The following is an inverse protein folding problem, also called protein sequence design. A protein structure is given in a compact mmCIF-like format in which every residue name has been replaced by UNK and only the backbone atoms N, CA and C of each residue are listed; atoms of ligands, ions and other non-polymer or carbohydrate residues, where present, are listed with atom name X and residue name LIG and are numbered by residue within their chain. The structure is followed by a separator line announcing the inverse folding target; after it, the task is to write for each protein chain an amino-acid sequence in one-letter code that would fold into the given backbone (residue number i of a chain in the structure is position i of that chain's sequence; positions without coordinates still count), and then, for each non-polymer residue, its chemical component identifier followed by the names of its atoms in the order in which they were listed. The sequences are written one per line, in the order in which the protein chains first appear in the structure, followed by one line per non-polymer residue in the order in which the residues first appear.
data_IF_130400307430
#
_entry.id   IF_130400307430
#
_cell.length_a   1.000
_cell.length_b   1.000
_cell.length_c   1.000
_cell.angle_alpha   90.00
_cell.angle_beta   90.00
_cell.angle_gamma   90.00
#
_symmetry.space_group_name_H-M   'P 1'
#
loop_
_entity.id
_entity.type
_entity.pdbx_description
1 polymer ?
#
# COMPACT_ATOMS: atom_id res chain seq x y z
N UNK A 1 -12.43 -12.62 -9.96
CA UNK A 1 -13.19 -12.87 -10.91
C UNK A 1 -14.04 -12.14 -11.97
N UNK A 2 -13.34 -10.33 -11.39
CA UNK A 2 -13.91 -9.98 -12.36
C UNK A 2 -12.69 -8.88 -12.88
N UNK A 3 -11.34 -9.64 -12.80
CA UNK A 3 -10.28 -8.94 -13.30
C UNK A 3 -10.10 -8.72 -15.08
N UNK A 4 -10.72 -9.18 -15.92
CA UNK A 4 -11.08 -9.23 -17.14
C UNK A 4 -11.83 -7.93 -17.45
N UNK A 5 -12.23 -7.35 -16.83
CA UNK A 5 -13.40 -5.99 -16.58
C UNK A 5 -12.41 -4.89 -16.28
N UNK A 6 -11.76 -5.06 -14.92
CA UNK A 6 -11.11 -4.04 -14.19
C UNK A 6 -9.68 -3.98 -14.37
N UNK A 7 -9.03 -4.65 -14.88
CA UNK A 7 -7.40 -5.23 -15.15
C UNK A 7 -6.92 -4.09 -15.70
N UNK A 8 -7.68 -3.76 -16.63
CA UNK A 8 -6.64 -2.92 -17.97
C UNK A 8 -6.60 -1.57 -17.57
N UNK A 9 -7.82 -1.17 -16.62
CA UNK A 9 -7.51 0.43 -16.04
C UNK A 9 -7.61 0.34 -15.05
N UNK A 10 -6.87 -0.59 -13.89
CA UNK A 10 -6.51 -1.09 -12.75
C UNK A 10 -4.86 -0.80 -13.35
N UNK A 11 -4.53 -1.25 -13.85
CA UNK A 11 -2.93 -1.25 -14.54
C UNK A 11 -2.29 0.19 -15.26
N UNK A 12 -3.61 0.79 -15.95
CA UNK A 12 -2.90 1.76 -17.02
C UNK A 12 -2.74 3.31 -15.60
N UNK A 13 -3.86 3.37 -14.42
CA UNK A 13 -3.70 4.37 -13.56
C UNK A 13 -2.06 3.63 -12.53
N UNK A 14 -1.96 2.27 -12.15
CA UNK A 14 -1.13 2.03 -11.45
C UNK A 14 0.44 2.27 -12.13
N UNK A 15 0.58 2.05 -13.53
CA UNK A 15 1.64 2.55 -14.42
C UNK A 15 1.88 4.36 -14.33
N UNK A 16 1.03 5.01 -14.89
CA UNK A 16 0.67 6.28 -14.67
C UNK A 16 1.07 7.16 -13.11
N UNK A 17 0.63 6.21 -12.26
CA UNK A 17 1.79 6.27 -10.94
C UNK A 17 2.82 6.58 -10.72
N UNK A 18 3.16 4.90 -11.30
CA UNK A 18 5.26 4.96 -11.09
C UNK A 18 5.54 5.53 -11.87
N UNK A 19 4.91 5.74 -13.01
CA UNK A 19 5.81 6.69 -13.82
C UNK A 19 6.43 8.25 -13.59
N UNK A 20 5.40 8.61 -12.60
CA UNK A 20 5.37 10.31 -12.29
C UNK A 20 4.61 10.85 -12.80
N UNK A 21 3.59 9.97 -14.00
CA UNK A 21 2.69 11.05 -14.51
C UNK A 21 1.46 11.27 -14.18
N UNK A 22 1.26 10.46 -13.44
CA UNK A 22 -0.04 11.57 -12.14
C UNK A 22 0.20 11.23 -10.88
N UNK A 23 -0.51 11.64 -10.09
CA UNK A 23 -0.15 12.23 -8.10
C UNK A 23 -1.19 10.80 -7.90
N UNK A 24 -0.40 10.45 -6.66
CA UNK A 24 -1.22 8.69 -6.23
C UNK A 24 -2.25 9.67 -4.61
N UNK A 25 -2.27 11.07 -4.77
CA UNK A 25 -2.33 11.59 -3.75
C UNK A 25 -4.13 11.35 -3.62
N UNK A 26 -4.83 11.29 -4.66
CA UNK A 26 -6.36 11.26 -4.69
C UNK A 26 -6.95 9.79 -4.14
N UNK A 27 -5.86 8.87 -4.04
CA UNK A 27 -6.04 7.26 -3.46
C UNK A 27 -4.93 7.02 -2.65
N UNK A 28 -4.58 8.50 -1.47
CA UNK A 28 -3.79 7.75 -0.54
C UNK A 28 -4.46 8.34 0.86
N UNK A 29 -5.75 7.98 0.77
CA UNK A 29 -6.50 8.09 1.82
C UNK A 29 -6.41 6.76 2.63
N UNK A 30 -6.34 7.37 3.95
CA UNK A 30 -5.86 5.93 5.09
C UNK A 30 -7.33 6.08 6.01
N UNK A 31 -7.97 4.82 5.97
CA UNK A 31 -8.48 4.98 7.55
C UNK A 31 -7.72 3.74 8.38
N UNK A 32 -7.44 4.84 10.00
CA UNK A 32 -6.91 3.89 10.53
C UNK A 32 -7.97 2.85 11.08
N UNK A 33 -7.39 2.29 11.38
CA UNK A 33 -8.12 0.52 12.30
C UNK A 33 -6.96 0.02 13.37
N UNK A 34 -7.73 -0.07 14.84
CA UNK A 34 -7.29 -0.14 15.76
C UNK A 34 -7.75 -1.56 16.34
N UNK A 35 -6.76 -2.38 16.02
CA UNK A 35 -7.25 -4.03 16.44
C UNK A 35 -6.18 -4.23 18.12
N UNK A 36 -7.63 -4.47 18.79
CA UNK A 36 -7.42 -5.05 19.73
C UNK A 36 -6.13 -6.14 20.08
N UNK A 37 -4.86 -6.33 21.25
CA UNK A 37 -4.35 -6.64 21.47
C UNK A 37 -4.49 -7.39 22.68
N UNK A 38 -5.33 -7.31 23.75
CA UNK A 38 -5.48 -7.95 24.76
C UNK A 38 -7.36 -8.24 24.94
N UNK A 39 -7.90 -8.90 25.59
CA UNK A 39 -9.38 -9.08 26.44
C UNK A 39 -9.47 -7.67 26.82
N UNK A 40 -10.75 -6.85 26.61
CA UNK A 40 -11.41 -5.65 26.97
C UNK A 40 -9.90 -4.39 27.33
N UNK A 41 -9.36 -3.98 25.97
CA UNK A 41 -8.14 -3.31 25.98
C UNK A 41 -9.27 -1.69 26.47
N UNK A 42 -8.58 -1.09 27.93
CA UNK A 42 -8.84 -0.01 28.04
C UNK A 42 -8.05 1.25 27.63
N UNK A 43 -6.50 0.93 27.45
CA UNK A 43 -5.38 1.83 26.86
C UNK A 43 -5.29 1.71 25.74
N UNK A 44 -5.07 2.80 25.08
CA UNK A 44 -4.52 2.93 23.96
C UNK A 44 -3.27 2.25 23.22
N UNK A 45 -2.05 2.41 24.00
CA UNK A 45 -1.10 1.42 24.13
C UNK A 45 -1.69 -0.59 23.45
N UNK A 46 -2.71 -0.64 24.44
CA UNK A 46 -3.43 -1.66 24.09
C UNK A 46 -3.81 -2.31 22.87
N UNK A 47 -3.71 -1.31 21.48
CA UNK A 47 -4.36 -1.66 20.53
C UNK A 47 -3.10 -1.34 19.50
N UNK A 48 -3.55 -2.61 18.06
CA UNK A 48 -2.35 -2.31 17.11
C UNK A 48 -2.83 -1.38 16.58
N UNK A 49 -2.24 -0.12 15.91
CA UNK A 49 -2.76 0.51 14.83
C UNK A 49 -2.57 -0.06 13.30
N UNK A 50 -3.55 -0.26 12.43
CA UNK A 50 -3.45 -0.95 10.76
C UNK A 50 -3.92 0.33 9.77
N UNK A 51 -3.27 0.88 8.97
CA UNK A 51 -3.46 1.90 8.53
C UNK A 51 -3.68 0.75 7.30
N UNK A 52 -5.63 1.27 7.13
CA UNK A 52 -6.08 0.58 6.14
C UNK A 52 -6.13 1.70 4.38
N UNK A 53 -4.86 1.88 3.74
CA UNK A 53 -5.10 2.17 2.36
C UNK A 53 -6.03 1.57 0.99
N UNK A 54 -6.18 2.33 0.27
CA UNK A 54 -6.65 1.81 -1.19
C UNK A 54 -5.50 0.88 -1.54
N UNK A 55 -6.66 0.18 -2.25
CA UNK A 55 -5.89 -1.30 -3.20
C UNK A 55 -5.02 -0.44 -3.98
N UNK A 56 -5.15 0.52 -5.06
CA UNK A 56 -4.86 1.10 -5.84
C UNK A 56 -2.71 1.58 -5.27
N UNK A 57 -3.27 1.75 -4.31
CA UNK A 57 -1.93 2.61 -3.65
C UNK A 57 -1.49 1.29 -3.37
N UNK A 58 -1.88 0.00 -2.69
CA UNK A 58 -1.09 -1.00 -2.30
C UNK A 58 -0.26 -1.41 -3.63
N UNK A 59 -0.97 -1.43 -4.91
CA UNK A 59 -0.35 -2.04 -5.84
C UNK A 59 0.77 -1.13 -6.80
N UNK A 60 0.42 -0.12 -6.58
CA UNK A 60 1.58 0.82 -6.92
C UNK A 60 3.01 0.61 -5.96
N UNK A 61 2.32 0.51 -4.59
CA UNK A 61 3.69 0.17 -3.70
C UNK A 61 3.91 -0.51 -3.67
N UNK A 62 3.41 -1.51 -3.96
CA UNK A 62 4.15 -2.96 -4.04
C UNK A 62 5.20 -2.99 -5.67
N UNK A 63 4.63 -2.38 -6.57
CA UNK A 63 5.34 -2.32 -7.72
C UNK A 63 6.97 -2.10 -7.67
N UNK A 64 7.02 -0.54 -6.54
CA UNK A 64 7.93 0.37 -6.31
C UNK A 64 8.75 -0.44 -5.27
N UNK A 65 8.31 -1.29 -4.09
CA UNK A 65 9.13 -2.60 -3.26
C UNK A 65 9.65 -3.12 -4.66
N UNK A 66 9.01 -4.13 -5.27
CA UNK A 66 9.67 -5.15 -6.03
C UNK A 66 10.87 -4.62 -6.78
N UNK A 67 10.99 -3.31 -7.35
CA UNK A 67 12.07 -2.79 -7.90
C UNK A 67 12.97 -2.55 -6.87
N UNK A 68 13.00 -1.55 -5.91
CA UNK A 68 13.83 -1.75 -4.71
C UNK A 68 14.10 -3.07 -4.35
N UNK A 69 13.29 -4.65 -3.93
CA UNK A 69 14.45 -5.14 -3.92
C UNK A 69 15.28 -6.17 -4.93
N UNK A 70 15.63 -5.55 -5.54
CA UNK A 70 16.48 -5.83 -6.95
C UNK A 70 17.90 -5.10 -6.15
N UNK A 71 17.49 -3.88 -5.29
CA UNK A 71 18.50 -2.98 -5.99
C UNK A 71 18.87 -3.01 -4.49
N UNK A 72 18.08 -2.93 -3.21
CA UNK A 72 18.69 -2.84 -1.60
C UNK A 72 19.98 -4.06 -1.40
N UNK A 73 19.79 -5.43 -1.60
CA UNK A 73 20.98 -6.14 -1.39
C UNK A 73 22.17 -5.39 -1.40
N UNK A 74 22.46 -4.79 -2.82
CA UNK A 74 23.76 -3.98 -3.30
C UNK A 74 24.15 -2.99 -2.24
N UNK A 75 23.16 -2.26 -1.55
CA UNK A 75 23.18 -0.75 -0.86
C UNK A 75 23.25 -1.17 0.76
N UNK A 76 22.98 -2.34 0.89
CA UNK A 76 22.62 -2.78 2.47
C UNK A 76 23.84 -3.99 3.15
N UNK A 77 24.44 -3.73 1.77
CA UNK A 77 26.03 -5.02 2.41
C UNK A 77 26.87 -4.57 2.81
N UNK A 78 26.74 -3.28 2.98
CA UNK A 78 28.16 -2.55 3.86
C UNK A 78 27.68 -2.67 5.54
#
# INVERSE_FOLDING_TARGET
RHWDICGEEITKVVIKIVEGTESAACINEIVLVLIPKVKNPTLLSQFRPISLCNVLYKIASKVISNWLKLILPGIISE
#
